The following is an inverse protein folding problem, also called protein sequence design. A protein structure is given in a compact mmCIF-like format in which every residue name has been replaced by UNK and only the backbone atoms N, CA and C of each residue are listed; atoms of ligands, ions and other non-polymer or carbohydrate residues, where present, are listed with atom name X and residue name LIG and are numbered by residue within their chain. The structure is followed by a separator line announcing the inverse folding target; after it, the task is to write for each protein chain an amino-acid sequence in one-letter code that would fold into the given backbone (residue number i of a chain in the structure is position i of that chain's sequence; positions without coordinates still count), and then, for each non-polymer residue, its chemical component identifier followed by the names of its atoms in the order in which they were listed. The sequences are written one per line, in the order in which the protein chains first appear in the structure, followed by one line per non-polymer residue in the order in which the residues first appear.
data_IF_715117238411
#
_entry.id   IF_715117238411
#
_cell.length_a   1.000
_cell.length_b   1.000
_cell.length_c   1.000
_cell.angle_alpha   90.00
_cell.angle_beta   90.00
_cell.angle_gamma   90.00
#
_symmetry.space_group_name_H-M   'P 1'
#
loop_
_entity.id
_entity.type
_entity.pdbx_description
1 polymer ?
#
# COMPACT_ATOMS: atom_id res chain seq x y z
N UNK A 1 -19.48 -21.40 -20.48
CA UNK A 1 -18.07 -21.42 -20.21
C UNK A 1 -17.41 -20.25 -19.93
N UNK A 2 -17.27 -19.67 -21.14
CA UNK A 2 -16.03 -18.24 -21.48
C UNK A 2 -16.61 -16.81 -20.59
N UNK A 3 -18.27 -16.55 -20.97
CA UNK A 3 -18.73 -15.79 -20.23
C UNK A 3 -18.40 -15.22 -18.45
N UNK A 4 -18.65 -16.86 -17.80
CA UNK A 4 -18.70 -16.75 -16.38
C UNK A 4 -17.22 -16.29 -15.95
N UNK A 5 -16.26 -17.04 -17.11
CA UNK A 5 -14.78 -16.85 -16.69
C UNK A 5 -14.78 -15.35 -17.10
N UNK A 6 -14.81 -14.83 -18.21
CA UNK A 6 -14.77 -13.00 -18.76
C UNK A 6 -15.49 -11.78 -17.73
N UNK A 7 -16.79 -12.15 -17.28
CA UNK A 7 -17.55 -11.83 -16.04
C UNK A 7 -16.46 -11.65 -14.77
N UNK A 8 -16.24 -12.45 -14.08
CA UNK A 8 -15.01 -12.88 -13.21
C UNK A 8 -14.04 -12.08 -12.91
N UNK A 9 -13.04 -12.16 -13.90
CA UNK A 9 -11.96 -11.19 -14.54
C UNK A 9 -12.70 -9.09 -14.29
N UNK A 10 -13.77 -9.08 -15.00
CA UNK A 10 -14.43 -8.22 -14.67
C UNK A 10 -14.37 -7.41 -13.39
N UNK A 11 -14.94 -8.28 -12.42
CA UNK A 11 -15.22 -7.77 -11.13
C UNK A 11 -13.65 -7.82 -10.41
N UNK A 12 -12.95 -8.29 -10.81
CA UNK A 12 -11.74 -8.52 -9.80
C UNK A 12 -10.68 -7.33 -10.39
N UNK A 13 -10.78 -7.18 -11.92
CA UNK A 13 -9.62 -5.93 -12.14
C UNK A 13 -10.49 -5.04 -12.95
N UNK A 14 -11.06 -4.27 -12.75
CA UNK A 14 -12.55 -3.37 -12.98
C UNK A 14 -11.56 -2.12 -12.18
N UNK A 15 -11.14 -0.71 -12.71
CA UNK A 15 -10.57 0.07 -12.09
C UNK A 15 -11.42 1.01 -11.72
N UNK A 16 -11.55 2.05 -10.51
CA UNK A 16 -12.72 2.49 -9.74
C UNK A 16 -12.43 3.88 -10.59
N UNK A 17 -13.81 4.44 -10.30
CA UNK A 17 -13.63 5.76 -11.11
C UNK A 17 -12.65 7.36 -11.00
N UNK A 18 -12.23 7.02 -9.34
CA UNK A 18 -10.91 7.98 -8.81
C UNK A 18 -10.14 7.56 -8.55
N UNK A 19 -10.09 6.05 -8.85
CA UNK A 19 -8.50 5.61 -8.78
C UNK A 19 -7.44 6.33 -10.02
N UNK A 20 -6.57 6.32 -9.77
CA UNK A 20 -4.92 6.25 -10.20
C UNK A 20 -5.08 5.37 -11.31
N UNK A 21 -4.32 5.34 -12.57
CA UNK A 21 -4.36 4.46 -13.57
C UNK A 21 -3.10 3.88 -13.21
N UNK A 22 -2.15 4.38 -12.16
CA UNK A 22 -1.03 3.09 -11.72
C UNK A 22 -0.79 2.73 -10.85
N UNK A 23 -2.08 3.22 -9.90
CA UNK A 23 -2.75 2.44 -8.80
C UNK A 23 -3.08 1.52 -8.94
N UNK A 24 -4.38 1.60 -9.91
CA UNK A 24 -4.78 0.61 -10.44
C UNK A 24 -3.78 -0.72 -11.24
N UNK A 25 -3.02 -0.51 -11.77
CA UNK A 25 -2.19 -1.07 -12.84
C UNK A 25 -1.50 -2.23 -11.36
N UNK A 26 -0.89 -1.57 -10.47
CA UNK A 26 -0.32 -2.18 -9.27
C UNK A 26 -1.18 -3.26 -8.81
N UNK A 27 -2.20 -2.66 -8.05
CA UNK A 27 -3.50 -3.76 -7.74
C UNK A 27 -3.76 -5.03 -8.85
N UNK A 28 -3.93 -4.49 -9.88
CA UNK A 28 -3.72 -5.60 -11.22
C UNK A 28 -2.73 -6.57 -11.02
N UNK A 29 -1.35 -6.38 -10.51
CA UNK A 29 -0.43 -7.16 -10.74
C UNK A 29 -0.64 -7.90 -9.31
N UNK A 30 -0.61 -6.99 -8.25
CA UNK A 30 -1.06 -8.15 -6.68
C UNK A 30 -2.08 -8.85 -6.68
N UNK A 31 -2.93 -8.81 -7.44
CA UNK A 31 -4.16 -9.56 -8.19
C UNK A 31 -3.93 -10.87 -9.37
N UNK A 32 -2.72 -10.79 -9.55
CA UNK A 32 -2.00 -12.25 -10.24
C UNK A 32 -1.83 -11.58 -11.82
N UNK A 33 -2.85 -10.60 -12.25
CA UNK A 33 -3.13 -10.14 -13.55
C UNK A 33 -1.16 -10.98 -14.67
N UNK A 34 -0.57 -10.98 -14.24
CA UNK A 34 0.51 -11.41 -14.36
C UNK A 34 0.77 -12.83 -14.84
N UNK A 35 0.34 -13.83 -13.85
CA UNK A 35 0.18 -15.23 -13.82
C UNK A 35 -1.00 -16.01 -13.64
N UNK A 36 -1.84 -15.44 -13.95
CA UNK A 36 -2.91 -16.51 -12.96
C UNK A 36 -4.16 -15.75 -14.22
N UNK A 37 -4.16 -15.03 -14.86
CA UNK A 37 -4.74 -14.67 -16.31
C UNK A 37 -4.43 -14.69 -17.82
N UNK A 38 -4.50 -15.81 -18.43
CA UNK A 38 -4.41 -15.60 -19.84
C UNK A 38 -5.18 -15.44 -20.86
N UNK A 39 -4.92 -14.73 -21.74
CA UNK A 39 -6.25 -14.38 -22.88
C UNK A 39 -5.73 -14.40 -24.47
N UNK A 40 -6.50 -15.02 -25.25
CA UNK A 40 -5.86 -15.14 -26.15
C UNK A 40 -6.66 -14.03 -26.77
N UNK A 41 -6.63 -13.49 -28.33
CA UNK A 41 -6.83 -12.63 -28.82
C UNK A 41 -8.61 -12.40 -29.08
N UNK A 42 -9.37 -13.32 -28.83
CA UNK A 42 -11.05 -13.50 -28.96
C UNK A 42 -11.59 -12.81 -27.51
N UNK A 43 -10.90 -13.24 -26.53
CA UNK A 43 -11.56 -13.58 -24.97
C UNK A 43 -11.00 -11.94 -24.77
N UNK A 44 -10.04 -11.42 -25.49
CA UNK A 44 -9.17 -10.23 -24.61
C UNK A 44 -10.20 -8.66 -25.68
N UNK A 45 -10.69 -9.47 -26.77
CA UNK A 45 -11.59 -8.35 -27.23
C UNK A 45 -13.20 -8.31 -26.73
N UNK A 46 -13.42 -9.99 -26.21
CA UNK A 46 -14.76 -9.95 -25.06
C UNK A 46 -14.29 -9.32 -23.64
N UNK A 47 -13.21 -8.69 -23.27
CA UNK A 47 -13.01 -8.55 -22.25
C UNK A 47 -14.17 -7.20 -21.49
N UNK A 48 -14.41 -6.20 -22.39
CA UNK A 48 -14.86 -4.92 -21.86
C UNK A 48 -14.46 -4.27 -21.82
N UNK A 49 -15.44 -3.00 -20.72
CA UNK A 49 -14.01 -1.57 -20.01
C UNK A 49 -13.67 -2.77 -18.18
N UNK A 50 -12.43 -2.50 -18.29
CA UNK A 50 -11.80 -2.77 -17.46
C UNK A 50 -11.18 -1.88 -16.71
N UNK A 51 -10.73 -0.81 -17.60
CA UNK A 51 -9.64 0.68 -17.33
C UNK A 51 -10.93 2.06 -17.05
N UNK A 52 -11.74 1.79 -17.20
CA UNK A 52 -12.81 2.63 -17.03
C UNK A 52 -12.39 4.09 -18.56
N UNK A 53 -11.68 3.59 -19.21
CA UNK A 53 -11.12 4.40 -20.28
C UNK A 53 -11.22 3.84 -21.52
N UNK A 54 -11.87 4.45 -22.50
CA UNK A 54 -12.22 3.43 -23.99
C UNK A 54 -11.28 3.42 -25.28
N UNK A 55 -9.93 4.14 -24.85
CA UNK A 55 -8.31 4.20 -25.31
C UNK A 55 -7.63 2.51 -25.03
N UNK A 56 -7.71 2.52 -23.79
CA UNK A 56 -6.82 1.36 -23.07
C UNK A 56 -8.43 0.49 -23.39
N UNK A 57 -9.50 0.34 -23.16
CA UNK A 57 -9.94 -0.88 -23.61
C UNK A 57 -10.10 -1.27 -24.90
N UNK A 58 -10.34 -0.49 -25.59
CA UNK A 58 -10.05 -0.54 -27.40
C UNK A 58 -8.84 -1.18 -27.55
N UNK A 59 -7.79 -0.65 -26.76
CA UNK A 59 -6.25 -1.37 -26.88
C UNK A 59 -6.51 -2.40 -26.68
N UNK A 60 -7.06 -3.24 -25.37
CA UNK A 60 -6.65 -4.63 -24.64
C UNK A 60 -7.12 -5.89 -25.74
N UNK A 61 -8.16 -5.05 -26.75
CA UNK A 61 -8.71 -5.71 -27.79
C UNK A 61 -8.56 -6.29 -29.04
N UNK A 62 -7.24 -5.01 -29.29
CA UNK A 62 -6.71 -5.06 -30.44
C UNK A 62 -5.48 -6.04 -31.03
N UNK A 63 -5.01 -6.90 -29.91
CA UNK A 63 -3.88 -7.38 -30.10
C UNK A 63 -4.22 -9.00 -30.66
N UNK A 64 -3.52 -8.89 -32.01
CA UNK A 64 -3.70 -10.16 -32.56
C UNK A 64 -3.12 -11.65 -32.42
N UNK A 65 -1.85 -11.54 -31.51
CA UNK A 65 -0.84 -12.29 -31.60
C UNK A 65 -0.84 -12.92 -30.47
N UNK A 66 -1.29 -13.99 -30.12
CA UNK A 66 -0.78 -15.58 -29.03
C UNK A 66 -1.53 -15.25 -27.73
N UNK A 67 -1.64 -16.08 -26.76
CA UNK A 67 -2.00 -15.81 -25.47
C UNK A 67 -1.27 -14.71 -24.69
N UNK A 68 -1.79 -14.03 -24.01
CA UNK A 68 -0.54 -12.78 -23.30
C UNK A 68 -1.56 -13.02 -21.84
N UNK A 69 -0.63 -12.49 -21.09
CA UNK A 69 -1.33 -12.58 -19.11
C UNK A 69 -1.95 -11.46 -19.65
N UNK A 70 -3.23 -10.92 -18.69
CA UNK A 70 -3.85 -9.71 -18.64
C UNK A 70 -2.38 -8.51 -18.14
N UNK A 71 -1.70 -8.57 -17.65
CA UNK A 71 -0.78 -7.90 -17.21
C UNK A 71 0.22 -7.07 -18.35
N UNK A 72 0.15 -8.32 -19.66
CA UNK A 72 1.05 -7.63 -20.79
C UNK A 72 0.19 -6.93 -21.48
N UNK A 73 -1.05 -7.22 -21.80
CA UNK A 73 -2.28 -6.76 -22.07
C UNK A 73 -2.13 -5.03 -21.73
N UNK A 74 -2.01 -5.21 -20.28
CA UNK A 74 -2.49 -3.99 -19.60
C UNK A 74 -1.45 -3.03 -19.74
N UNK A 75 -0.47 -3.48 -19.82
CA UNK A 75 1.14 -2.37 -19.88
C UNK A 75 0.94 -2.19 -21.22
N UNK A 76 0.50 -2.86 -22.26
CA UNK A 76 1.23 -2.43 -23.73
C UNK A 76 -0.36 -1.44 -24.10
N UNK A 77 -1.23 -1.98 -23.94
CA UNK A 77 -2.29 -1.14 -24.18
C UNK A 77 -2.50 0.78 -23.37
N UNK A 78 -1.61 0.83 -21.84
CA UNK A 78 -1.52 2.22 -21.70
C UNK A 78 -0.09 2.57 -21.96
N UNK A 79 0.65 1.84 -22.59
CA UNK A 79 2.27 2.39 -23.48
C UNK A 79 1.75 3.08 -24.57
N UNK A 80 0.62 2.33 -25.57
CA UNK A 80 0.16 2.55 -26.75
C UNK A 80 -0.77 3.34 -26.79
N UNK A 81 -1.43 4.49 -25.29
CA UNK A 81 -2.65 5.08 -24.71
C UNK A 81 -1.53 6.45 -24.49
N UNK A 82 -1.09 5.89 -23.84
CA UNK A 82 -0.16 7.54 -23.09
C UNK A 82 1.35 7.30 -23.45
N UNK A 83 1.76 8.82 -23.17
CA UNK A 83 3.17 8.96 -22.88
C UNK A 83 3.62 9.04 -21.57
N UNK A 84 4.44 8.99 -20.93
CA UNK A 84 5.01 8.95 -19.33
C UNK A 84 4.69 10.00 -18.62
N UNK A 85 4.93 10.94 -19.52
CA UNK A 85 4.68 12.43 -18.99
C UNK A 85 3.21 12.81 -18.87
N UNK A 86 2.30 12.17 -19.54
CA UNK A 86 0.69 12.26 -19.38
C UNK A 86 0.26 10.83 -17.97
N UNK A 87 1.14 10.10 -18.12
CA UNK A 87 0.40 9.51 -16.40
C UNK A 87 1.05 9.73 -15.20
N UNK A 88 2.29 10.04 -15.10
CA UNK A 88 2.64 10.70 -13.93
C UNK A 88 2.20 12.12 -13.94
N UNK A 89 1.44 12.10 -13.10
CA UNK A 89 0.51 13.77 -12.07
C UNK A 89 1.85 13.94 -11.32
N UNK A 90 2.47 14.83 -11.43
CA UNK A 90 3.42 15.46 -10.25
C UNK A 90 2.97 16.00 -9.28
N UNK A 91 2.74 15.02 -8.44
CA UNK A 91 2.08 15.24 -6.88
C UNK A 91 3.10 16.71 -6.24
N UNK A 92 2.42 17.74 -6.09
CA UNK A 92 3.24 18.79 -5.33
C UNK A 92 3.45 18.66 -4.05
N UNK A 93 2.82 18.21 -2.62
CA UNK A 93 3.58 17.53 -1.67
C UNK A 93 2.47 16.01 -1.39
N UNK A 94 3.22 15.25 -0.60
CA UNK A 94 2.74 14.21 -0.13
C UNK A 94 2.66 14.78 1.93
N UNK A 95 2.21 14.39 2.21
CA UNK A 95 1.95 14.61 3.76
C UNK A 95 1.60 13.51 5.02
N UNK A 96 0.80 12.43 4.45
CA UNK A 96 0.91 11.01 5.30
C UNK A 96 1.62 10.01 4.83
N UNK A 97 1.56 8.48 5.61
CA UNK A 97 2.16 7.57 4.93
C UNK A 97 1.97 7.03 3.80
N UNK A 98 0.25 6.74 3.80
CA UNK A 98 -0.67 6.39 3.37
C UNK A 98 0.16 7.00 1.67
N UNK A 99 -0.03 8.31 1.13
CA UNK A 99 0.04 9.07 0.57
C UNK A 99 1.36 9.11 -0.28
N UNK A 100 2.59 9.05 0.65
CA UNK A 100 3.88 8.39 0.47
C UNK A 100 3.90 7.14 -0.02
N UNK A 101 3.14 6.25 0.13
CA UNK A 101 3.54 4.94 -0.29
C UNK A 101 2.73 4.65 -1.37
N UNK A 102 1.40 5.40 -1.65
CA UNK A 102 0.88 5.36 -3.16
C UNK A 102 1.65 6.32 -4.10
N UNK A 103 2.33 7.19 -3.50
CA UNK A 103 2.88 8.22 -4.92
C UNK A 103 4.68 7.32 -4.80
N UNK A 104 5.22 6.90 -3.99
CA UNK A 104 6.20 5.60 -4.42
C UNK A 104 5.65 4.41 -4.94
N UNK A 105 4.21 3.88 -5.35
CA UNK A 105 4.17 3.00 -5.98
C UNK A 105 4.09 3.29 -7.30
N UNK A 106 3.14 4.89 -7.59
CA UNK A 106 2.78 5.38 -8.96
C UNK A 106 4.67 5.98 -9.23
N UNK A 107 4.89 6.16 -8.93
CA UNK A 107 6.42 6.57 -9.36
C UNK A 107 7.49 5.64 -9.68
N UNK A 108 6.75 3.95 -8.93
CA UNK A 108 7.49 2.67 -9.69
C UNK A 108 6.82 2.19 -10.45
N UNK A 109 5.75 2.10 -10.73
CA UNK A 109 4.78 1.74 -11.69
C UNK A 109 4.99 2.47 -13.17
N UNK A 110 5.55 3.83 -13.11
CA UNK A 110 5.70 4.95 -14.60
C UNK A 110 7.35 4.38 -14.66
N UNK A 111 8.09 4.34 -13.98
CA UNK A 111 9.52 3.84 -14.21
C UNK A 111 9.32 2.46 -14.60
N UNK A 112 8.77 1.75 -14.60
CA UNK A 112 8.61 0.17 -14.85
C UNK A 112 8.15 0.11 -16.48
N UNK A 113 6.75 1.08 -16.84
CA UNK A 113 6.17 1.24 -17.69
C UNK A 113 6.84 1.68 -18.95
N UNK A 114 7.75 2.73 -18.42
CA UNK A 114 8.47 3.72 -19.57
C UNK A 114 9.86 3.70 -19.43
N UNK A 115 10.66 3.76 -18.14
CA UNK A 115 12.13 4.17 -17.99
C UNK A 115 12.96 2.89 -17.72
N UNK A 116 12.30 1.60 -17.19
CA UNK A 116 13.11 0.66 -17.35
C UNK A 116 12.83 -0.97 -18.02
N UNK A 117 13.13 -0.22 -19.55
CA UNK A 117 13.36 -1.19 -21.02
C UNK A 117 14.86 -1.70 -21.71
N UNK A 118 16.14 -1.82 -20.65
CA UNK A 118 17.07 -2.43 -21.17
C UNK A 118 17.15 -4.23 -21.46
N UNK A 119 15.80 -4.47 -21.26
CA UNK A 119 15.31 -5.86 -21.59
C UNK A 119 14.00 -5.99 -21.49
N UNK A 120 12.83 -6.00 -22.03
CA UNK A 120 11.84 -6.16 -22.42
C UNK A 120 11.00 -7.40 -22.01
N UNK A 121 11.69 -8.05 -21.87
CA UNK A 121 11.50 -9.69 -21.44
C UNK A 121 10.66 -10.07 -20.32
N UNK A 122 10.53 -9.04 -18.95
CA UNK A 122 10.71 -9.30 -17.54
C UNK A 122 10.27 -8.17 -17.26
N UNK A 123 9.17 -7.64 -16.85
CA UNK A 123 8.23 -6.95 -16.22
C UNK A 123 8.94 -7.48 -14.65
N UNK A 124 9.53 -6.94 -13.98
CA UNK A 124 9.95 -6.97 -12.30
C UNK A 124 8.79 -6.88 -11.37
N UNK A 125 8.87 -7.88 -10.51
CA UNK A 125 7.97 -7.21 -9.67
C UNK A 125 7.54 -5.90 -8.92
N UNK A 126 6.56 -5.21 -8.67
CA UNK A 126 7.11 -3.74 -8.71
C UNK A 126 7.06 -3.48 -7.09
N UNK A 127 7.45 -4.65 -6.36
CA UNK A 127 7.63 -4.49 -4.55
C UNK A 127 9.53 -4.60 -4.81
N UNK A 128 9.77 -5.52 -5.82
CA UNK A 128 11.07 -6.08 -5.85
C UNK A 128 11.80 -5.25 -6.23
N UNK A 129 11.50 -4.41 -7.71
CA UNK A 129 12.48 -3.26 -8.05
C UNK A 129 13.03 -2.32 -7.15
N UNK A 130 13.97 -1.99 -8.27
CA UNK A 130 15.02 -0.97 -7.59
C UNK A 130 14.33 0.24 -7.60
N UNK A 131 14.49 1.45 -6.28
CA UNK A 131 14.17 2.19 -6.35
C UNK A 131 15.67 3.08 -6.98
N UNK A 132 15.40 3.91 -8.09
CA UNK A 132 16.05 4.58 -9.28
C UNK A 132 16.39 5.80 -8.01
N UNK A 133 17.45 6.26 -8.67
CA UNK A 133 17.49 7.74 -8.28
C UNK A 133 16.57 8.45 -8.57
N UNK A 134 16.03 8.38 -9.67
CA UNK A 134 14.59 9.64 -9.75
C UNK A 134 13.71 9.26 -8.86
N UNK A 135 12.95 7.98 -8.78
CA UNK A 135 12.47 7.77 -8.09
C UNK A 135 12.34 8.11 -6.39
N UNK A 136 13.62 7.95 -6.09
CA UNK A 136 13.92 8.49 -4.99
C UNK A 136 13.70 9.98 -4.83
N UNK A 137 14.38 10.69 -5.67
CA UNK A 137 14.51 12.16 -5.92
C UNK A 137 13.18 13.01 -5.82
N UNK A 138 12.42 12.35 -6.56
CA UNK A 138 10.52 12.43 -6.84
C UNK A 138 10.25 12.35 -5.32
N UNK A 139 10.48 11.19 -4.87
CA UNK A 139 9.80 10.85 -3.52
C UNK A 139 10.06 11.91 -2.10
N UNK A 140 11.09 12.35 -2.22
CA UNK A 140 11.58 13.03 -1.24
C UNK A 140 11.43 14.15 -1.68
N UNK A 141 11.54 14.95 -2.79
CA UNK A 141 11.08 16.51 -3.27
C UNK A 141 9.53 17.10 -3.28
N UNK A 142 8.82 15.74 -3.31
CA UNK A 142 7.44 15.94 -3.10
C UNK A 142 6.88 15.36 -1.27
N UNK A 143 7.72 15.03 -0.34
CA UNK A 143 8.21 14.84 0.70
C UNK A 143 6.87 16.23 1.81
N UNK A 144 6.50 16.24 2.69
CA UNK A 144 6.52 17.23 3.70
C UNK A 144 7.73 17.45 4.32
N UNK A 145 7.99 18.38 4.84
CA UNK A 145 9.46 18.78 5.35
C UNK A 145 9.63 17.82 6.57
N UNK A 146 8.96 17.32 7.40
CA UNK A 146 9.31 16.08 8.02
C UNK A 146 9.79 15.03 7.41
N UNK A 147 8.83 14.68 6.29
CA UNK A 147 8.93 13.09 5.68
C UNK A 147 10.40 12.67 4.53
N UNK A 148 10.77 14.85 4.54
CA UNK A 148 11.80 14.85 3.49
C UNK A 148 12.61 14.42 4.23
N UNK A 149 13.18 15.33 5.96
CA UNK A 149 14.35 15.13 6.97
C UNK A 149 14.24 13.25 7.33
N UNK A 150 13.01 12.60 7.38
CA UNK A 150 13.26 10.96 7.56
C UNK A 150 13.93 10.56 6.85
N UNK A 151 13.43 10.55 5.54
CA UNK A 151 13.88 9.74 4.36
C UNK A 151 15.17 10.25 3.93
N UNK A 152 15.56 11.54 4.19
CA UNK A 152 17.04 12.06 4.15
C UNK A 152 18.14 11.55 5.30
N UNK A 153 17.53 10.53 6.35
CA UNK A 153 18.44 10.04 6.85
C UNK A 153 18.46 8.47 6.59
N UNK A 154 17.44 8.13 6.02
CA UNK A 154 18.15 6.90 5.13
C UNK A 154 19.23 6.81 3.74
N UNK A 155 20.18 6.18 4.12
CA UNK A 155 20.93 6.17 2.89
C UNK A 155 20.59 5.02 1.86
N UNK A 156 20.34 6.22 0.86
CA UNK A 156 20.12 5.61 -0.21
C UNK A 156 21.14 4.85 -0.86
N UNK A 157 20.86 3.62 -2.02
CA UNK A 157 21.78 2.42 -2.46
C UNK A 157 21.29 2.44 -3.80
N UNK A 158 21.91 1.95 -4.61
CA UNK A 158 21.41 1.55 -5.94
C UNK A 158 20.86 0.23 -5.71
N UNK A 159 20.91 -0.71 -4.62
CA UNK A 159 20.39 -1.80 -4.21
C UNK A 159 19.08 -1.39 -3.75
N UNK A 160 18.34 -0.36 -2.93
CA UNK A 160 17.23 0.21 -1.93
C UNK A 160 16.15 -1.12 -3.16
N UNK A 161 15.68 -1.88 -2.60
CA UNK A 161 14.38 -2.14 -3.07
C UNK A 161 13.07 -1.02 -2.88
N UNK A 162 12.44 -0.93 -3.65
CA UNK A 162 11.32 -0.42 -2.89
C UNK A 162 10.40 -0.69 -1.88
N UNK A 163 10.45 -2.33 -1.85
CA UNK A 163 9.46 -3.27 -0.59
C UNK A 163 9.97 -2.30 0.59
N UNK A 164 11.60 -2.10 0.75
CA UNK A 164 12.48 -2.03 1.75
C UNK A 164 11.69 -0.32 2.21
N UNK A 165 11.74 0.45 0.90
CA UNK A 165 11.62 1.52 1.08
C UNK A 165 10.01 1.79 1.62
N UNK A 166 8.95 1.51 0.91
CA UNK A 166 7.59 1.38 1.47
C UNK A 166 7.58 0.62 3.04
N UNK A 167 8.58 -0.13 3.46
CA UNK A 167 8.17 -0.25 4.94
C UNK A 167 8.92 0.73 5.88
N UNK A 168 10.00 1.70 4.88
CA UNK A 168 10.72 2.74 6.09
C UNK A 168 9.48 3.64 5.84
N UNK A 169 8.71 3.96 5.49
CA UNK A 169 7.71 5.55 5.19
C UNK A 169 6.60 4.15 6.27
N UNK A 170 6.39 3.27 6.22
CA UNK A 170 5.39 2.64 7.58
C UNK A 170 5.65 3.05 8.51
N UNK A 171 6.85 2.54 9.03
CA UNK A 171 7.66 2.59 10.57
C UNK A 171 7.25 4.07 10.99
N UNK A 172 6.53 3.03 12.07
CA UNK A 172 5.59 3.83 13.25
C UNK A 172 6.84 5.00 14.12
N UNK A 173 8.40 4.90 14.27
CA UNK A 173 8.91 5.99 14.63
C UNK A 173 8.63 7.20 13.48
N UNK A 174 8.40 6.85 12.23
CA UNK A 174 8.20 8.26 11.48
C UNK A 174 6.84 8.87 11.82
N UNK A 175 7.11 9.63 13.35
CA UNK A 175 5.64 10.35 14.02
C UNK A 175 6.78 11.83 13.64
N UNK A 176 5.49 12.69 13.07
CA UNK A 176 5.81 14.30 12.62
C UNK A 176 5.77 14.59 14.24
N UNK A 177 6.83 15.12 14.35
CA UNK A 177 7.36 15.78 15.89
C UNK A 177 6.89 16.99 15.86
N UNK A 178 5.62 17.40 16.58
CA UNK A 178 5.59 18.55 16.18
C UNK A 178 4.76 19.41 14.92
N UNK A 179 3.13 19.24 14.96
CA UNK A 179 2.85 19.91 14.24
C UNK A 179 2.94 21.64 14.41
N UNK A 180 3.21 22.62 13.51
CA UNK A 180 3.53 23.97 13.47
C UNK A 180 1.88 24.43 13.31
N UNK A 181 1.28 24.67 14.59
CA UNK A 181 0.08 25.32 14.75
C UNK A 181 0.33 26.84 13.82
N UNK A 182 -0.35 26.73 12.31
CA UNK A 182 -0.80 28.01 12.17
C UNK A 182 -2.24 27.72 10.59
N UNK A 183 -3.50 27.77 10.66
CA UNK A 183 -4.20 27.99 10.22
C UNK A 183 -5.49 27.20 9.23
N UNK A 184 -6.24 26.19 10.32
CA UNK A 184 -7.67 26.23 9.32
C UNK A 184 -8.47 26.50 10.41
N UNK A 185 -9.13 27.00 10.74
CA UNK A 185 -10.36 26.59 11.80
C UNK A 185 -10.84 26.73 13.07
N UNK A 186 -10.55 27.63 14.13
CA UNK A 186 -11.10 27.39 15.19
C UNK A 186 -12.30 26.64 15.94
N UNK A 187 -12.53 25.82 16.76
CA UNK A 187 -12.95 25.40 17.32
C UNK A 187 -12.46 25.05 18.47
N UNK A 188 -12.73 25.79 19.46
CA UNK A 188 -12.67 25.36 21.17
C UNK A 188 -13.40 25.96 21.81
N UNK A 189 -13.94 25.24 23.16
CA UNK A 189 -12.50 23.86 23.34
C UNK A 189 -13.76 23.31 24.53
N UNK A 190 -13.32 21.68 24.95
CA UNK A 190 -13.23 21.23 26.75
C UNK A 190 -11.76 21.02 26.72
N UNK A 191 -11.42 21.20 27.58
CA UNK A 191 -10.14 21.20 28.31
C UNK A 191 -10.74 19.63 29.49
N UNK A 192 -10.26 19.14 29.22
CA UNK A 192 -10.24 18.26 30.47
C UNK A 192 -8.83 18.01 30.42
N UNK A 193 -8.18 18.25 31.74
CA UNK A 193 -6.30 17.59 31.82
C UNK A 193 -6.49 16.45 32.63
N UNK A 194 -6.35 15.56 31.67
CA UNK A 194 -6.27 14.19 32.31
C UNK A 194 -5.07 14.03 32.25
N UNK A 195 -4.56 13.67 33.56
CA UNK A 195 -3.56 12.47 34.65
C UNK A 195 -3.43 11.06 33.65
N UNK A 196 -2.81 10.42 34.25
CA UNK A 196 -1.79 9.19 33.40
C UNK A 196 -3.02 8.07 34.02
N UNK A 197 -4.37 8.38 34.74
CA UNK A 197 -4.93 7.36 35.72
C UNK A 197 -7.07 7.19 35.15
N UNK A 198 -7.10 7.30 33.90
CA UNK A 198 -8.29 7.50 33.39
C UNK A 198 -8.69 6.05 33.34
N UNK A 199 -10.03 5.45 33.76
CA UNK A 199 -10.23 4.27 33.72
C UNK A 199 -11.09 3.64 32.95
N UNK A 200 -11.58 2.52 32.15
CA UNK A 200 -12.10 2.34 30.95
C UNK A 200 -13.39 2.85 31.03
N UNK A 201 -14.11 3.41 29.78
CA UNK A 201 -15.11 3.97 30.17
C UNK A 201 -16.69 3.14 29.67
N UNK A 202 -16.42 1.55 29.62
CA UNK A 202 -17.36 0.28 29.72
C UNK A 202 -17.47 -0.01 31.13
N UNK A 203 -16.55 -0.50 31.55
CA UNK A 203 -16.77 -1.40 32.62
C UNK A 203 -16.24 -0.56 34.09
N UNK A 204 -15.68 0.65 34.13
CA UNK A 204 -15.34 1.87 34.79
C UNK A 204 -14.06 1.30 35.69
N UNK A 205 -13.50 0.09 35.08
CA UNK A 205 -12.13 -0.13 35.93
C UNK A 205 -11.07 -0.02 35.41
N UNK A 206 -9.50 0.41 35.81
CA UNK A 206 -8.44 0.61 35.49
C UNK A 206 -7.87 -0.26 34.65
N UNK A 207 -7.59 0.80 33.45
CA UNK A 207 -7.32 0.40 32.14
C UNK A 207 -5.47 -0.67 32.06
N UNK A 208 -4.66 -0.94 33.39
CA UNK A 208 -3.50 -1.24 33.56
C UNK A 208 -3.16 -2.75 33.35
N UNK A 209 -4.30 -3.53 33.01
CA UNK A 209 -4.41 -5.02 32.93
C UNK A 209 -4.22 -5.35 31.39
N UNK A 210 -5.38 -4.80 30.34
CA UNK A 210 -5.42 -4.86 28.94
C UNK A 210 -5.94 -3.65 27.63
N UNK A 211 -5.31 -3.11 28.19
CA UNK A 211 -5.50 -1.42 27.27
C UNK A 211 -5.41 -1.62 26.02
N UNK A 212 -6.12 -1.16 25.00
CA UNK A 212 -6.34 -1.09 24.06
C UNK A 212 -6.83 0.09 23.13
N UNK A 213 -5.98 1.07 22.67
CA UNK A 213 -6.23 2.18 21.80
C UNK A 213 -6.92 1.99 20.55
N UNK A 214 -8.24 2.85 20.40
CA UNK A 214 -8.70 2.90 19.03
C UNK A 214 -7.79 3.63 18.05
N UNK A 215 -8.00 3.70 17.09
CA UNK A 215 -7.78 5.05 15.30
C UNK A 215 -7.87 6.26 15.82
N UNK A 216 -8.57 6.49 16.95
CA UNK A 216 -9.43 7.97 16.87
C UNK A 216 -9.02 7.74 18.43
N UNK A 217 -8.02 7.23 19.02
CA UNK A 217 -6.88 7.88 19.93
C UNK A 217 -8.00 7.38 21.64
N UNK A 218 -8.96 6.62 21.52
CA UNK A 218 -9.31 6.12 22.98
C UNK A 218 -9.43 5.27 22.91
N UNK A 219 -8.90 5.00 24.66
CA UNK A 219 -8.43 3.67 25.31
C UNK A 219 -9.33 3.23 25.87
N UNK A 220 -9.48 1.66 25.98
CA UNK A 220 -10.44 0.67 26.65
C UNK A 220 -9.60 -0.64 26.91
N UNK A 221 -10.25 -0.78 28.11
CA UNK A 221 -9.97 -2.93 27.64
C UNK A 221 -10.04 -3.25 26.55
N UNK A 222 -9.34 -4.67 26.00
CA UNK A 222 -9.60 -5.36 24.47
C UNK A 222 -11.15 -5.60 24.42
N UNK A 223 -11.23 -6.23 25.79
CA UNK A 223 -12.45 -7.49 25.36
C UNK A 223 -13.63 -6.79 25.58
N UNK A 224 -13.48 -5.67 26.63
CA UNK A 224 -14.53 -4.44 26.62
C UNK A 224 -15.08 -3.71 25.26
N UNK A 225 -14.12 -3.12 24.47
CA UNK A 225 -14.30 -2.81 23.18
C UNK A 225 -14.86 -3.84 22.19
N UNK A 226 -14.30 -4.77 22.49
CA UNK A 226 -14.26 -5.88 21.40
C UNK A 226 -15.66 -6.36 21.66
N UNK A 227 -15.79 -6.67 22.81
CA UNK A 227 -17.84 -6.47 23.36
C UNK A 227 -18.82 -5.66 22.75
N UNK A 228 -18.59 -4.87 22.65
CA UNK A 228 -18.80 -3.13 22.26
C UNK A 228 -18.89 -3.12 20.95
N UNK A 229 -17.81 -3.39 19.96
CA UNK A 229 -17.80 -3.39 18.66
C UNK A 229 -18.81 -4.58 18.18
N UNK A 230 -18.65 -5.80 18.88
CA UNK A 230 -19.71 -6.66 17.80
C UNK A 230 -21.23 -6.72 18.79
N UNK A 231 -21.34 -6.31 19.37
CA UNK A 231 -23.00 -6.45 20.45
C UNK A 231 -23.47 -5.07 20.35
N UNK A 232 -23.17 -3.94 19.93
CA UNK A 232 -24.14 -2.76 20.26
C UNK A 232 -23.52 -1.19 19.16
N UNK A 233 -22.40 -1.76 18.54
CA UNK A 233 -22.11 -0.49 17.46
C UNK A 233 -20.64 -0.69 16.74
N UNK A 234 -20.35 -0.75 15.51
CA UNK A 234 -19.15 -0.97 15.18
C UNK A 234 -18.00 0.73 14.92
N UNK A 235 -18.75 1.42 16.43
CA UNK A 235 -18.87 2.55 16.15
C UNK A 235 -17.81 2.95 17.76
N UNK A 236 -16.79 4.17 18.00
CA UNK A 236 -16.09 4.38 19.10
C UNK A 236 -17.37 4.89 20.18
N UNK A 237 -17.28 4.58 21.64
CA UNK A 237 -17.79 4.57 23.05
C UNK A 237 -18.19 5.89 23.01
N UNK A 238 -17.36 6.74 22.27
CA UNK A 238 -16.49 7.87 22.77
C UNK A 238 -16.87 9.20 22.07
N UNK A 239 -16.47 8.99 20.53
CA UNK A 239 -16.39 10.19 19.29
C UNK A 239 -17.24 9.62 18.55
N UNK A 240 -17.90 8.22 18.10
CA UNK A 240 -18.74 7.42 17.38
C UNK A 240 -17.78 7.82 15.48
N UNK A 241 -16.55 7.87 15.85
CA UNK A 241 -15.81 7.08 15.19
C UNK A 241 -15.86 5.35 14.72
N UNK A 242 -15.89 5.33 13.36
CA UNK A 242 -15.54 3.84 12.97
C UNK A 242 -14.22 3.22 13.68
N UNK A 243 -14.68 2.18 14.02
CA UNK A 243 -13.11 1.74 14.93
C UNK A 243 -12.66 0.03 14.52
N UNK A 244 -11.63 -0.16 13.98
CA UNK A 244 -10.71 -1.67 14.04
C UNK A 244 -10.02 -1.47 15.02
N UNK A 245 -9.92 -3.28 15.72
CA UNK A 245 -9.47 -3.26 16.55
C UNK A 245 -8.36 -4.11 16.27
N UNK A 246 -6.58 -3.79 16.63
CA UNK A 246 -5.49 -4.84 15.81
C UNK A 246 -5.93 -5.85 15.72
N UNK A 247 -5.26 -6.97 15.09
CA UNK A 247 -5.36 -8.15 15.24
C UNK A 247 -4.58 -8.90 16.23
N UNK A 248 -4.91 -9.69 16.97
CA UNK A 248 -4.03 -10.50 18.64
C UNK A 248 -2.56 -11.31 17.36
N UNK A 249 -2.10 -10.22 17.92
CA UNK A 249 -0.63 -10.85 17.85
C UNK A 249 0.11 -12.28 18.61
N UNK A 250 0.21 -12.89 19.04
CA UNK A 250 0.44 -14.12 19.94
C UNK A 250 2.23 -13.61 20.18
N UNK A 251 2.32 -13.30 21.72
CA UNK A 251 3.39 -13.09 22.12
C UNK A 251 4.84 -14.16 21.18
N UNK A 252 5.91 -13.35 21.22
CA UNK A 252 7.49 -14.12 20.80
C UNK A 252 7.99 -15.47 21.93
N UNK A 253 8.02 -16.38 22.61
CA UNK A 253 8.14 -16.70 23.02
C UNK A 253 9.99 -16.61 23.32
N UNK A 254 10.69 -15.85 24.32
CA UNK A 254 11.85 -15.59 24.56
C UNK A 254 12.80 -15.96 24.23
N UNK A 255 14.01 -15.55 23.55
CA UNK A 255 15.04 -16.31 22.96
C UNK A 255 16.45 -16.66 24.10
N UNK A 256 16.21 -17.60 24.21
CA UNK A 256 17.45 -18.63 25.23
C UNK A 256 18.59 -18.49 24.58
N UNK A 257 19.74 -17.83 25.05
CA UNK A 257 20.96 -17.60 24.43
C UNK A 257 21.51 -19.36 24.55
N UNK A 258 21.09 -20.44 24.70
CA UNK A 258 21.76 -21.82 24.91
C UNK A 258 21.93 -22.59 23.91
N UNK A 259 22.45 -21.96 22.22
CA UNK A 259 22.47 -22.74 21.69
C UNK A 259 23.42 -22.74 20.38
N UNK A 260 24.82 -22.34 20.85
CA UNK A 260 25.98 -22.23 20.05
C UNK A 260 26.69 -23.60 18.75
N UNK A 261 25.85 -24.20 19.15
CA UNK A 261 26.45 -25.34 18.04
C UNK A 261 25.98 -26.13 17.20
N UNK A 262 24.51 -25.19 16.22
CA UNK A 262 24.02 -25.88 14.84
C UNK A 262 24.63 -25.20 14.07
N UNK A 263 25.18 -23.93 13.80
CA UNK A 263 25.65 -22.82 12.22
C UNK A 263 26.67 -23.13 12.14
N UNK A 264 27.41 -24.63 11.90
CA UNK A 264 28.53 -24.97 11.16
C UNK A 264 28.91 -26.01 10.71
N UNK A 265 27.31 -26.66 9.57
CA UNK A 265 27.22 -27.94 8.49
C UNK A 265 26.95 -27.95 7.35
N UNK A 266 26.58 -26.22 6.94
CA UNK A 266 26.50 -26.03 5.11
C UNK A 266 27.63 -25.49 4.54
N UNK A 267 28.59 -25.36 4.99
CA UNK A 267 29.59 -25.06 4.03
C UNK A 267 30.92 -25.84 3.72
N UNK A 268 30.67 -27.17 3.12
CA UNK A 268 31.43 -28.20 2.16
C UNK A 268 31.24 -29.38 1.85
N UNK A 269 30.28 -29.02 0.69
CA UNK A 269 30.38 -30.31 0.16
C UNK A 269 29.70 -29.69 -1.64
N UNK A 270 31.16 -29.29 -2.29
CA UNK A 270 30.71 -28.67 -3.74
C UNK A 270 30.80 -30.42 -4.61
N UNK A 271 29.98 -30.69 -5.32
CA UNK A 271 29.63 -31.31 -6.61
C UNK A 271 28.75 -30.69 -7.33
#
# INVERSE_FOLDING_TARGET
KTQCKLQEIRQRFTRRPDQSLLLWLYECWLSGANVNVFLNSFEASLLGSLSQDAAIDRAIGGWAMGPYSLWTLLVAAVRETYTADEVVEYRDRWNTKLEGVHYLTELTMADILYWHTRNAQYVDDPDEAYCTWRIWEALVKSASPFYAKALSSMPWDRHLKVLKLKAYIWDYRLKPSSLPQDSYVQKQPKEYAASSDDPCTICHEELSRNACELECGHEFHRECIRTWLRDHSSTCPICRDYAVLPPDVPERPAWNSSNRYKAKAWKRSGF
#
